data_IF_294347072760
#
_entry.id   IF_294347072760
#
_cell.length_a   1.000
_cell.length_b   1.000
_cell.length_c   1.000
_cell.angle_alpha   90.00
_cell.angle_beta   90.00
_cell.angle_gamma   90.00
#
_symmetry.space_group_name_H-M   'P 1'
#
loop_
_entity.id
_entity.type
_entity.pdbx_description
1 polymer ?
#
# COMPACT_ATOMS: atom_id res chain seq x y z
N UNK A 1 -3.72 7.20 59.07
CA UNK A 1 -3.27 6.40 58.16
C UNK A 1 -3.32 7.44 57.21
N UNK A 2 -1.60 7.98 56.47
CA UNK A 2 -2.06 8.99 55.25
C UNK A 2 -1.91 8.30 54.05
N UNK A 3 -2.98 8.55 53.34
CA UNK A 3 -3.44 7.95 51.96
C UNK A 3 -2.40 8.57 50.82
N UNK A 4 -0.94 8.14 51.11
CA UNK A 4 -0.74 8.52 49.61
C UNK A 4 -1.14 8.34 48.18
N UNK A 5 -2.05 9.28 48.01
CA UNK A 5 -2.46 9.26 46.30
C UNK A 5 -1.29 8.91 45.57
N UNK A 6 -1.17 8.20 44.70
CA UNK A 6 0.21 7.96 43.58
C UNK A 6 -0.47 9.48 42.88
N UNK A 7 -0.43 10.26 42.94
CA UNK A 7 -0.23 11.54 42.01
C UNK A 7 1.02 10.77 40.98
N UNK A 8 -0.12 10.18 39.60
CA UNK A 8 0.78 9.91 38.64
C UNK A 8 1.84 10.85 37.86
N UNK A 9 2.48 11.56 37.86
CA UNK A 9 2.93 12.53 36.98
C UNK A 9 2.54 12.60 35.83
N UNK A 10 1.26 13.54 35.82
CA UNK A 10 0.36 14.15 34.21
C UNK A 10 1.59 14.73 33.32
N UNK A 11 3.14 15.05 33.82
CA UNK A 11 4.00 15.41 32.82
C UNK A 11 4.70 14.02 32.40
N UNK A 12 4.68 13.12 33.09
CA UNK A 12 5.16 12.17 32.47
C UNK A 12 5.04 11.55 30.91
N UNK A 13 5.57 10.83 30.30
CA UNK A 13 4.84 10.21 29.28
C UNK A 13 4.59 9.13 29.68
N UNK A 14 3.19 8.46 28.94
CA UNK A 14 3.03 6.97 29.71
C UNK A 14 3.33 6.07 28.48
N UNK A 15 3.62 5.12 29.29
CA UNK A 15 4.53 4.07 28.13
C UNK A 15 3.91 3.70 27.26
N UNK A 16 2.64 3.36 27.77
CA UNK A 16 1.33 3.23 25.74
C UNK A 16 1.15 4.36 25.53
N UNK A 17 1.46 4.37 24.11
CA UNK A 17 1.12 5.46 23.14
C UNK A 17 0.84 5.23 21.74
N UNK A 18 -0.48 6.27 21.23
CA UNK A 18 -0.52 6.02 19.93
C UNK A 18 0.58 6.46 18.54
N UNK A 19 1.13 5.99 17.80
CA UNK A 19 1.83 6.57 17.27
C UNK A 19 1.10 7.09 15.72
N UNK A 20 0.78 8.35 15.24
CA UNK A 20 0.86 8.48 13.60
C UNK A 20 1.83 8.22 12.88
N UNK A 21 1.60 7.55 11.79
CA UNK A 21 2.27 7.12 10.79
C UNK A 21 2.02 8.25 9.68
N UNK A 22 2.74 8.68 8.80
CA UNK A 22 2.11 9.67 7.71
C UNK A 22 3.70 8.78 6.38
N UNK A 23 2.97 8.09 5.43
CA UNK A 23 3.92 7.33 4.69
C UNK A 23 4.20 8.58 3.56
N UNK A 24 4.93 8.95 3.22
CA UNK A 24 4.89 10.38 2.13
C UNK A 24 5.94 9.81 0.67
N UNK A 25 5.44 9.88 -0.47
CA UNK A 25 5.87 9.68 -1.54
C UNK A 25 7.16 10.78 -1.87
N UNK A 26 8.40 10.14 -2.06
CA UNK A 26 9.26 11.29 -2.05
C UNK A 26 10.54 11.11 -1.12
N UNK A 27 10.80 12.11 -0.92
CA UNK A 27 12.16 11.56 -0.08
C UNK A 27 12.21 12.77 0.92
N UNK A 28 12.89 12.84 1.90
CA UNK A 28 12.75 13.81 2.84
C UNK A 28 13.46 14.99 2.55
N UNK A 29 14.36 15.11 1.84
CA UNK A 29 15.03 16.41 1.55
C UNK A 29 14.30 17.33 0.46
N UNK A 30 13.06 16.94 0.32
CA UNK A 30 12.41 17.31 -0.94
C UNK A 30 11.30 17.44 -0.34
N UNK A 31 10.59 18.76 -0.38
CA UNK A 31 8.88 18.96 -0.33
C UNK A 31 7.98 18.17 -0.31
N UNK A 32 7.83 17.15 -0.08
CA UNK A 32 6.55 16.60 -0.53
C UNK A 32 5.29 16.32 0.05
N UNK A 33 3.87 16.95 -1.46
CA UNK A 33 2.83 17.18 -0.23
C UNK A 33 1.60 15.74 -0.80
N UNK A 34 2.14 14.79 -1.23
CA UNK A 34 1.23 13.47 -1.55
C UNK A 34 2.10 12.60 -0.42
N UNK A 35 0.96 12.13 0.42
CA UNK A 35 1.60 10.56 0.65
C UNK A 35 0.68 9.11 0.44
N UNK A 36 1.24 8.60 0.52
CA UNK A 36 0.68 6.96 0.22
C UNK A 36 -0.90 6.47 1.14
N UNK A 37 -0.63 7.16 2.45
CA UNK A 37 -1.58 6.41 3.76
C UNK A 37 -1.23 7.28 5.01
N UNK A 38 -2.01 7.58 5.68
CA UNK A 38 -1.73 8.02 6.97
C UNK A 38 -2.37 6.54 7.84
N UNK A 39 -2.08 6.37 8.93
CA UNK A 39 -2.46 5.16 10.05
C UNK A 39 -1.62 5.62 11.45
N UNK A 40 -2.45 4.48 11.96
CA UNK A 40 -2.11 5.25 13.60
C UNK A 40 -1.82 3.56 14.27
N UNK A 41 -0.92 3.03 14.98
CA UNK A 41 -0.93 1.84 15.99
C UNK A 41 -0.72 2.24 17.36
N UNK A 42 -0.54 1.64 18.10
CA UNK A 42 -0.02 1.55 19.65
C UNK A 42 1.10 1.04 19.58
N UNK A 43 1.96 1.38 20.48
CA UNK A 43 3.53 0.81 20.83
C UNK A 43 3.66 1.51 22.64
N UNK A 44 4.44 0.54 23.25
CA UNK A 44 4.72 0.86 24.19
C UNK A 44 6.36 1.75 24.10
N UNK A 45 6.84 2.37 24.98
CA UNK A 45 8.08 3.34 24.82
C UNK A 45 8.90 2.29 25.33
N UNK A 46 8.66 1.30 26.47
CA UNK A 46 9.90 0.26 27.21
C UNK A 46 9.65 -0.84 26.43
N UNK A 47 9.13 -1.17 25.43
CA UNK A 47 10.12 -1.66 24.15
C UNK A 47 11.00 -1.60 23.61
N UNK A 48 11.47 0.11 23.35
CA UNK A 48 12.45 0.83 22.92
C UNK A 48 12.11 0.62 21.25
N UNK A 49 13.01 1.05 20.60
CA UNK A 49 13.24 1.77 19.63
C UNK A 49 12.67 0.52 18.25
N UNK A 50 13.92 -0.40 18.46
CA UNK A 50 13.60 -1.51 17.17
C UNK A 50 12.80 -2.09 17.28
N UNK A 51 12.05 -2.47 18.14
CA UNK A 51 10.02 -2.74 18.33
C UNK A 51 9.27 -1.76 17.41
N UNK A 52 9.55 -0.99 18.08
CA UNK A 52 8.68 0.70 17.47
C UNK A 52 9.47 0.73 15.75
N UNK A 53 10.58 0.62 14.91
CA UNK A 53 10.83 0.19 14.12
C UNK A 53 10.06 -1.09 13.39
N UNK A 54 10.05 -2.31 13.80
CA UNK A 54 9.16 -3.51 12.97
C UNK A 54 7.72 -3.37 12.94
N UNK A 55 7.20 -2.52 14.06
CA UNK A 55 6.14 -1.94 13.87
C UNK A 55 5.39 -0.84 12.77
N UNK A 56 6.47 0.63 12.77
CA UNK A 56 6.21 1.23 11.32
C UNK A 56 6.92 0.51 10.36
N UNK A 57 7.76 -0.69 10.15
CA UNK A 57 8.00 -1.29 9.01
C UNK A 57 6.81 -2.14 8.56
N UNK A 58 6.24 -2.78 9.17
CA UNK A 58 5.31 -3.51 8.78
C UNK A 58 3.95 -3.55 8.48
N UNK A 59 3.88 -2.26 9.20
CA UNK A 59 2.51 -1.29 8.73
C UNK A 59 3.18 -0.41 7.39
N UNK A 60 4.34 -0.47 6.76
CA UNK A 60 4.76 0.49 6.29
C UNK A 60 4.27 -0.61 4.68
N UNK A 61 5.10 -1.94 4.76
CA UNK A 61 5.26 -2.69 4.41
C UNK A 61 3.91 -3.49 3.55
N UNK A 62 2.72 -3.20 4.74
CA UNK A 62 1.59 -3.94 4.34
C UNK A 62 0.79 -2.14 3.56
N UNK A 63 1.03 -1.50 3.80
CA UNK A 63 0.39 -0.11 3.06
C UNK A 63 0.90 -0.11 1.77
N UNK A 64 1.80 -0.21 1.49
CA UNK A 64 3.12 -0.86 0.27
C UNK A 64 1.68 -1.74 -0.60
N UNK A 65 1.59 -3.01 -0.04
CA UNK A 65 0.83 -4.32 -0.41
C UNK A 65 -0.47 -4.15 -1.15
N UNK A 66 -1.28 -3.21 -0.15
CA UNK A 66 -2.46 -2.19 -0.40
C UNK A 66 -2.74 -1.09 -1.01
N UNK A 67 -1.45 -0.67 -1.90
CA UNK A 67 -1.60 0.68 -2.86
C UNK A 67 -1.93 0.12 -3.81
N UNK A 68 -3.32 0.66 -4.29
CA UNK A 68 -4.09 0.44 -5.85
C UNK A 68 -3.60 1.43 -6.68
N UNK A 69 -2.40 1.51 -6.70
CA UNK A 69 -1.59 2.21 -7.96
C UNK A 69 0.09 2.22 -8.84
N UNK A 70 0.45 2.89 -8.83
CA UNK A 70 1.66 2.59 -9.33
C UNK A 70 2.23 1.74 -8.63
N UNK A 71 3.72 0.76 -8.04
CA UNK A 71 4.34 0.22 -7.33
C UNK A 71 5.42 1.34 -6.38
N UNK A 72 5.54 1.39 -5.25
CA UNK A 72 6.42 1.82 -4.59
C UNK A 72 7.21 1.28 -3.96
N UNK A 73 8.61 1.59 -3.34
CA UNK A 73 9.06 1.37 -2.10
C UNK A 73 10.00 2.21 -1.46
N UNK A 74 9.79 1.62 -0.32
CA UNK A 74 11.34 2.21 0.96
C UNK A 74 12.70 2.06 0.87
N UNK A 75 13.23 2.66 0.04
CA UNK A 75 14.79 2.49 -0.30
C UNK A 75 15.46 3.29 1.36
N UNK A 76 14.66 4.48 1.61
CA UNK A 76 15.26 5.10 3.22
C UNK A 76 14.91 4.15 4.27
N UNK A 77 15.56 3.66 5.09
CA UNK A 77 15.46 2.97 6.60
C UNK A 77 14.77 3.73 7.44
N UNK A 78 15.51 5.08 7.44
CA UNK A 78 15.01 5.73 8.59
C UNK A 78 13.57 6.45 8.99
N UNK A 79 13.32 6.56 9.93
CA UNK A 79 12.57 7.24 10.52
C UNK A 79 12.40 8.67 10.89
N UNK A 80 11.41 9.58 10.59
CA UNK A 80 11.29 10.87 11.29
C UNK A 80 10.53 11.50 12.18
N UNK A 81 11.03 12.64 13.04
CA UNK A 81 9.57 12.98 14.27
C UNK A 81 9.70 14.73 13.98
N UNK A 82 8.78 15.32 13.62
CA UNK A 82 8.83 16.96 14.21
C UNK A 82 9.42 17.33 15.22
N UNK A 83 10.23 18.32 15.22
CA UNK A 83 10.80 19.39 16.64
C UNK A 83 9.25 19.85 16.95
N UNK A 84 8.75 20.45 16.41
CA UNK A 84 7.72 21.08 16.98
C UNK A 84 6.15 21.13 15.98
N UNK A 85 5.21 21.97 16.68
CA UNK A 85 3.52 21.44 15.90
C UNK A 85 3.81 22.03 13.98
N UNK A 86 4.50 23.31 14.22
CA UNK A 86 4.91 23.85 12.63
C UNK A 86 5.84 23.74 12.64
N UNK A 87 7.20 23.10 12.79
CA UNK A 87 7.66 22.59 12.03
C UNK A 87 8.02 21.67 10.44
N UNK A 88 8.70 22.78 9.11
CA UNK A 88 9.19 22.46 8.28
C UNK A 88 9.66 21.05 7.67
N UNK A 89 9.55 20.35 6.89
CA UNK A 89 9.85 18.58 6.27
C UNK A 89 11.38 19.35 6.60
N UNK A 90 12.19 20.48 5.85
CA UNK A 90 13.58 20.49 6.68
C UNK A 90 14.06 20.26 8.06
N UNK A 91 13.13 20.50 8.60
CA UNK A 91 13.68 20.24 9.80
C UNK A 91 13.10 19.62 10.91
N UNK A 92 12.55 18.25 9.76
CA UNK A 92 12.27 16.95 10.57
C UNK A 92 14.05 16.29 10.92
N UNK A 93 13.41 15.56 12.31
CA UNK A 93 15.14 15.20 12.89
C UNK A 93 14.87 13.63 12.69
N UNK A 94 15.75 12.52 12.47
CA UNK A 94 15.51 11.34 12.16
C UNK A 94 15.65 10.35 14.20
N UNK A 95 14.88 9.62 13.74
CA UNK A 95 15.13 8.87 15.19
C UNK A 95 15.98 7.71 15.29
N UNK A 96 16.87 7.66 16.52
CA UNK A 96 17.99 6.89 16.87
C UNK A 96 17.75 6.49 17.99
N UNK A 97 18.39 5.43 18.45
CA UNK A 97 18.17 4.57 20.07
C UNK A 97 18.64 6.09 20.55
N UNK A 98 19.52 6.50 20.43
CA UNK A 98 20.12 7.62 21.28
C UNK A 98 18.93 8.86 21.74
N UNK A 99 18.06 8.79 20.57
CA UNK A 99 16.95 10.28 21.23
C UNK A 99 15.36 9.59 21.23
N UNK A 100 15.06 8.84 20.61
CA UNK A 100 13.60 7.95 20.77
C UNK A 100 12.87 8.78 21.68
N UNK A 101 13.15 8.21 22.56
CA UNK A 101 12.59 8.63 24.09
C UNK A 101 12.38 10.08 24.57
N UNK A 102 13.27 10.69 24.18
CA UNK A 102 13.35 12.22 23.88
C UNK A 102 12.64 13.07 22.73
N UNK A 103 12.70 12.20 21.81
CA UNK A 103 11.18 12.82 20.68
C UNK A 103 10.30 12.45 21.14
N UNK A 104 9.82 11.61 21.81
CA UNK A 104 8.17 11.07 22.21
C UNK A 104 8.24 11.96 23.51
N UNK A 105 9.02 12.11 24.09
CA UNK A 105 8.88 13.09 25.30
C UNK A 105 8.62 14.33 25.21
N UNK A 106 9.53 15.11 24.21
CA UNK A 106 9.32 16.40 23.67
C UNK A 106 7.95 16.50 22.73
N UNK A 107 7.28 15.77 22.43
CA UNK A 107 6.00 15.63 21.05
C UNK A 107 5.23 15.50 22.53
N UNK A 108 5.34 14.76 23.82
CA UNK A 108 3.68 14.51 24.95
C UNK A 108 4.15 16.39 25.46
N UNK A 109 5.19 16.97 25.80
CA UNK A 109 5.23 17.86 26.34
C UNK A 109 4.70 19.01 25.51
N UNK A 110 4.81 18.78 24.34
CA UNK A 110 4.44 19.78 23.27
C UNK A 110 2.60 19.67 22.74
N UNK A 111 2.29 18.73 22.97
CA UNK A 111 0.62 17.78 23.02
C UNK A 111 0.38 18.86 24.49
N UNK A 112 0.91 18.54 25.98
CA UNK A 112 0.30 19.17 27.04
C UNK A 112 0.07 20.84 26.41
N UNK A 113 0.78 21.17 25.98
CA UNK A 113 0.52 22.83 25.78
C UNK A 113 -0.30 23.31 25.12
N UNK A 114 -0.80 22.46 24.01
CA UNK A 114 -2.37 22.40 23.30
C UNK A 114 -3.67 22.87 23.62
N UNK A 115 -3.84 22.04 25.06
CA UNK A 115 -4.74 22.18 25.85
C UNK A 115 -6.43 21.36 24.79
N UNK A 116 -5.93 20.39 23.97
CA UNK A 116 -7.00 20.00 22.79
C UNK A 116 -7.20 18.81 23.78
N UNK A 117 -8.29 18.22 23.43
CA UNK A 117 -9.20 17.55 23.95
C UNK A 117 -8.46 16.13 22.95
N UNK A 118 -8.19 15.77 21.87
CA UNK A 118 -7.43 14.87 21.13
C UNK A 118 -7.20 14.58 22.45
N UNK A 119 -7.06 12.70 21.85
CA UNK A 119 -5.93 12.19 22.38
C UNK A 119 -4.54 12.13 22.07
N UNK A 120 -3.37 12.10 23.06
CA UNK A 120 -2.23 12.19 22.22
C UNK A 120 -1.59 11.09 21.32
N UNK A 121 -1.35 11.75 20.25
CA UNK A 121 -0.76 10.99 19.04
C UNK A 121 0.70 11.30 18.57
N UNK A 122 1.63 10.33 18.60
CA UNK A 122 2.86 10.59 17.92
C UNK A 122 3.42 10.75 16.56
N UNK A 123 3.18 12.02 16.00
CA UNK A 123 3.76 11.44 14.32
C UNK A 123 5.09 11.04 14.00
N UNK A 124 4.80 10.49 13.71
CA UNK A 124 6.01 10.01 12.62
C UNK A 124 6.15 10.17 10.96
N UNK A 125 7.07 10.06 10.69
CA UNK A 125 7.32 9.98 8.90
C UNK A 125 8.16 9.24 8.25
N UNK A 126 7.76 8.73 7.45
CA UNK A 126 8.79 7.28 6.47
C UNK A 126 8.58 7.65 5.18
N UNK A 127 9.53 7.96 4.18
CA UNK A 127 9.25 8.01 2.81
C UNK A 127 9.83 6.86 1.75
N UNK A 128 8.55 6.71 1.02
CA UNK A 128 9.03 5.69 -0.15
C UNK A 128 8.98 6.29 -1.40
N UNK A 129 9.90 5.99 -2.82
CA UNK A 129 9.75 6.19 -4.21
C UNK A 129 9.04 5.65 -4.74
N UNK A 130 8.25 6.16 -5.81
CA UNK A 130 7.44 5.26 -6.67
C UNK A 130 8.59 4.76 -7.60
N UNK A 131 8.76 3.14 -7.43
CA UNK A 131 9.52 2.27 -9.24
C UNK A 131 8.88 3.10 -10.15
N UNK A 132 10.02 3.57 -11.18
CA UNK A 132 9.74 3.60 -12.19
C UNK A 132 10.59 2.40 -13.06
N UNK A 133 9.27 1.46 -13.74
CA UNK A 133 10.12 0.82 -14.44
C UNK A 133 11.36 1.35 -15.75
N UNK A 134 12.33 0.68 -16.01
CA UNK A 134 13.51 1.22 -16.85
C UNK A 134 12.30 1.19 -17.96
N UNK A 135 12.72 2.50 -18.37
CA UNK A 135 12.17 2.68 -19.43
C UNK A 135 13.85 2.03 -20.66
N UNK A 136 13.53 0.80 -21.30
CA UNK A 136 13.89 0.31 -22.55
C UNK A 136 14.32 1.97 -23.83
N UNK A 137 15.42 2.33 -23.28
CA UNK A 137 15.64 3.37 -23.99
C UNK A 137 16.00 2.22 -25.71
N UNK A 138 15.43 2.65 -26.74
CA UNK A 138 15.47 1.40 -28.12
C UNK A 138 16.51 2.14 -28.28
N UNK A 139 17.97 1.17 -28.20
CA UNK A 139 19.03 1.06 -28.86
C UNK A 139 18.77 1.42 -30.16
N UNK A 140 19.95 2.46 -30.63
CA UNK A 140 19.48 2.44 -31.92
C UNK A 140 20.55 1.65 -32.49
N UNK A 141 20.36 0.41 -32.95
CA UNK A 141 21.70 -0.82 -32.76
C UNK A 141 21.76 -0.18 -34.52
N UNK A 142 23.08 0.77 -34.69
CA UNK A 142 23.75 0.57 -35.64
C UNK A 142 24.56 -0.65 -36.09
N UNK A 143 24.19 -1.12 -36.77
CA UNK A 143 24.99 -2.46 -37.51
C UNK A 143 26.24 -2.34 -38.25
N UNK A 144 27.05 -1.83 -37.62
CA UNK A 144 28.39 -1.96 -38.15
C UNK A 144 28.65 -3.35 -38.66
N UNK A 145 28.53 -3.65 -40.39
CA UNK A 145 28.43 -4.30 -40.82
C UNK A 145 30.13 -4.73 -41.52
N UNK A 146 30.71 -6.26 -40.95
CA UNK A 146 32.21 -6.17 -41.03
C UNK A 146 32.71 -6.56 -42.26
N UNK A 147 34.22 -6.31 -42.31
CA UNK A 147 34.91 -7.23 -43.62
C UNK A 147 35.87 -7.66 -43.40
N UNK A 148 35.88 -9.10 -43.37
CA UNK A 148 36.84 -10.59 -43.66
C UNK A 148 38.53 -9.71 -43.52
N UNK A 149 39.07 -10.74 -42.54
CA UNK A 149 39.85 -11.48 -42.42
C UNK A 149 40.63 -12.56 -41.60
N UNK A 150 39.85 -13.64 -41.02
CA UNK A 150 40.11 -14.96 -41.88
C UNK A 150 41.63 -15.21 -41.45
N UNK A 151 41.69 -16.62 -40.55
CA UNK A 151 42.33 -17.86 -40.64
C UNK A 151 42.45 -18.94 -39.95
N UNK A 152 42.16 -20.69 -39.54
CA UNK A 152 42.25 -21.36 -39.13
C UNK A 152 42.39 -21.55 -37.82
N UNK A 153 41.73 -22.99 -37.06
CA UNK A 153 41.93 -24.44 -37.65
C UNK A 153 40.83 -24.92 -37.43
N UNK A 154 40.45 -26.15 -37.89
CA UNK A 154 39.59 -26.90 -37.21
C UNK A 154 40.16 -28.39 -36.18
N UNK A 155 39.01 -28.62 -35.40
CA UNK A 155 38.77 -30.17 -34.94
C UNK A 155 37.45 -30.03 -34.96
N UNK A 156 37.29 -31.77 -34.65
CA UNK A 156 36.11 -32.85 -35.25
C UNK A 156 35.76 -33.82 -34.30
N UNK A 157 34.26 -34.12 -34.52
CA UNK A 157 33.72 -35.32 -33.93
C UNK A 157 33.79 -35.42 -32.64
N UNK A 158 32.89 -35.89 -31.72
CA UNK A 158 31.18 -36.73 -31.95
C UNK A 158 30.23 -37.08 -31.28
N UNK A 159 29.29 -37.11 -30.79
CA UNK A 159 28.39 -37.83 -31.55
C UNK A 159 26.82 -37.65 -31.34
N UNK A 160 26.27 -37.89 -32.60
CA UNK A 160 24.47 -38.77 -32.40
C UNK A 160 23.30 -38.62 -31.41
N UNK A 161 22.18 -38.64 -32.01
CA UNK A 161 20.78 -39.21 -31.55
C UNK A 161 20.53 -39.93 -30.24
N UNK A 162 19.38 -39.67 -30.06
CA UNK A 162 18.19 -40.33 -31.15
C UNK A 162 16.88 -40.11 -30.56
N UNK A 163 15.95 -40.55 -30.97
CA UNK A 163 13.95 -40.19 -30.95
C UNK A 163 13.56 -40.78 -30.02
N UNK A 164 12.26 -40.07 -29.68
CA UNK A 164 11.05 -41.20 -28.80
C UNK A 164 10.05 -40.55 -28.89
N UNK A 165 8.80 -41.05 -28.60
CA UNK A 165 7.58 -40.61 -28.74
C UNK A 165 6.37 -41.73 -28.32
N UNK A 166 5.08 -40.92 -27.61
CA UNK A 166 3.95 -41.37 -27.26
C UNK A 166 3.67 -41.45 -25.70
N UNK A 167 2.62 -41.32 -25.66
CA UNK A 167 1.34 -41.60 -24.67
C UNK A 167 1.43 -41.30 -23.01
N UNK A 168 0.30 -41.16 -23.00
CA UNK A 168 0.12 -41.39 -21.39
C UNK A 168 -0.87 -43.10 -21.03
N UNK A 169 -1.90 -43.34 -20.16
CA UNK A 169 -2.32 -42.27 -19.33
C UNK A 169 -2.30 -43.23 -17.77
N UNK A 170 -2.69 -42.43 -17.07
CA UNK A 170 -2.83 -42.52 -15.18
C UNK A 170 -3.77 -42.05 -14.73
N UNK A 171 -4.49 -42.81 -13.75
CA UNK A 171 -5.82 -42.36 -13.52
C UNK A 171 -6.38 -42.38 -11.66
N UNK A 172 -6.95 -41.74 -11.15
CA UNK A 172 -7.51 -41.61 -10.16
C UNK A 172 -7.27 -41.74 -8.74
N UNK A 173 -7.72 -41.90 -7.46
CA UNK A 173 -8.66 -40.80 -6.88
C UNK A 173 -8.50 -40.34 -5.70
N UNK A 174 -9.12 -40.11 -5.07
CA UNK A 174 -10.66 -40.00 -4.51
C UNK A 174 -11.32 -39.22 -3.84
N UNK A 175 -12.71 -38.73 -4.14
CA UNK A 175 -13.27 -37.34 -3.25
C UNK A 175 -14.07 -38.39 -2.07
N UNK A 176 -13.81 -37.74 -0.92
CA UNK A 176 -15.09 -38.20 0.59
C UNK A 176 -15.60 -37.42 1.00
N UNK A 177 -17.08 -37.72 0.56
CA UNK A 177 -17.97 -36.98 1.49
C UNK A 177 -18.15 -37.22 3.39
N UNK A 178 -18.96 -36.72 3.84
CA UNK A 178 -19.63 -37.27 4.95
C UNK A 178 -20.95 -36.22 5.29
N UNK A 179 -21.69 -36.57 6.15
CA UNK A 179 -22.77 -35.60 6.83
C UNK A 179 -22.86 -35.85 8.27
N UNK A 180 -23.73 -34.66 8.53
CA UNK A 180 -24.48 -34.63 9.71
C UNK A 180 -25.60 -33.51 9.76
N UNK A 181 -26.12 -33.19 10.14
CA UNK A 181 -27.44 -32.90 10.96
C UNK A 181 -26.70 -31.76 12.22
N UNK A 182 -27.76 -30.69 12.61
CA UNK A 182 -28.99 -30.28 12.47
C UNK A 182 -29.92 -30.36 13.97
N UNK A 183 -29.94 -29.17 13.92
CA UNK A 183 -31.22 -28.58 14.87
C UNK A 183 -31.90 -27.85 14.63
N UNK A 184 -33.01 -27.42 15.74
CA UNK A 184 -33.79 -26.34 15.56
C UNK A 184 -34.56 -26.00 17.09
N UNK A 185 -34.92 -24.78 17.30
CA UNK A 185 -34.75 -24.36 18.37
C UNK A 185 -35.42 -22.85 18.53
N UNK A 186 -36.33 -22.32 18.71
CA UNK A 186 -36.95 -20.78 19.05
C UNK A 186 -37.02 -20.91 20.66
N UNK A 187 -36.90 -19.62 21.52
CA UNK A 187 -36.83 -18.23 20.89
C UNK A 187 -36.63 -17.52 22.41
N UNK A 188 -37.09 -16.00 22.95
CA UNK A 188 -37.11 -15.51 22.26
C UNK A 188 -36.19 -13.51 22.69
N UNK A 189 -36.64 -12.82 22.47
CA UNK A 189 -36.51 -11.45 23.18
C UNK A 189 -35.77 -10.83 23.79
N UNK A 190 -34.85 -9.81 23.11
CA UNK A 190 -34.03 -8.37 23.64
C UNK A 190 -33.27 -7.79 22.90
N UNK A 191 -33.87 -6.34 23.20
CA UNK A 191 -32.80 -5.42 21.95
C UNK A 191 -31.77 -4.53 22.18
N UNK A 192 -30.90 -4.76 21.19
CA UNK A 192 -29.95 -3.82 21.20
C UNK A 192 -29.52 -3.82 19.14
N UNK A 193 -28.84 -2.90 18.94
CA UNK A 193 -28.82 -2.59 17.13
C UNK A 193 -27.13 -2.66 17.45
N UNK A 194 -27.10 -3.73 16.90
CA UNK A 194 -25.55 -4.62 16.10
C UNK A 194 -25.73 -4.15 14.41
N UNK A 195 -24.51 -3.90 14.43
CA UNK A 195 -24.19 -3.77 12.73
C UNK A 195 -24.14 -5.37 12.31
N UNK A 196 -24.77 -5.59 11.44
CA UNK A 196 -24.86 -6.70 10.70
C UNK A 196 -23.84 -7.52 9.99
N UNK A 197 -23.01 -8.26 10.61
CA UNK A 197 -22.08 -8.88 10.14
C UNK A 197 -22.64 -9.91 9.30
N UNK A 198 -22.37 -9.30 7.82
CA UNK A 198 -22.30 -9.89 5.98
C UNK A 198 -22.64 -11.22 6.24
N UNK A 199 -23.50 -12.16 6.06
CA UNK A 199 -22.90 -13.91 5.93
C UNK A 199 -21.99 -13.95 4.89
N UNK A 200 -20.95 -14.73 4.60
CA UNK A 200 -20.18 -14.58 3.81
C UNK A 200 -19.88 -16.04 3.51
N UNK A 201 -21.01 -16.04 2.05
CA UNK A 201 -21.18 -16.79 1.25
C UNK A 201 -20.28 -16.81 0.35
N UNK A 202 -19.65 -18.09 0.94
CA UNK A 202 -18.42 -18.45 0.09
C UNK A 202 -18.47 -19.77 -1.53
N UNK A 203 -18.66 -17.74 -2.34
CA UNK A 203 -18.96 -18.62 -3.57
C UNK A 203 -18.13 -17.68 -4.50
N UNK A 204 -17.12 -17.40 -4.27
CA UNK A 204 -16.27 -16.84 -4.92
C UNK A 204 -16.08 -15.33 -5.76
N UNK A 205 -17.30 -15.20 -6.22
CA UNK A 205 -17.49 -13.63 -7.14
C UNK A 205 -17.85 -12.94 -7.04
N UNK A 206 -18.98 -12.89 -6.04
CA UNK A 206 -19.60 -11.83 -5.28
C UNK A 206 -18.73 -10.70 -4.00
N UNK A 207 -18.70 -9.82 -3.95
CA UNK A 207 -18.09 -9.12 -3.05
C UNK A 207 -19.27 -7.64 -2.44
N UNK A 208 -19.44 -7.62 -1.54
CA UNK A 208 -19.53 -6.37 -0.97
C UNK A 208 -18.80 -4.89 -1.18
N UNK A 209 -19.03 -3.75 -2.01
CA UNK A 209 -18.33 -2.43 -2.15
C UNK A 209 -19.44 -1.30 -1.80
N UNK A 210 -18.72 -0.51 -1.31
CA UNK A 210 -19.56 0.97 -0.93
C UNK A 210 -19.23 1.57 -2.36
N UNK A 211 -20.92 2.24 -2.35
CA UNK A 211 -21.08 2.91 -3.22
C UNK A 211 -21.67 4.03 -3.30
N UNK A 212 -21.29 5.08 -3.72
CA UNK A 212 -22.19 6.62 -3.25
C UNK A 212 -23.17 6.52 -4.36
N UNK A 213 -24.43 6.97 -4.15
CA UNK A 213 -25.62 7.14 -4.74
C UNK A 213 -26.41 7.99 -4.04
N UNK A 214 -26.29 9.29 -4.98
CA UNK A 214 -27.60 10.33 -4.54
C UNK A 214 -26.44 10.91 -3.25
N UNK A 215 -25.42 11.02 -3.17
CA UNK A 215 -24.72 11.72 -2.32
C UNK A 215 -24.51 10.40 -0.60
N UNK A 216 -25.22 9.59 -0.64
CA UNK A 216 -25.48 8.78 0.46
C UNK A 216 -24.36 7.51 0.16
N UNK A 217 -23.68 6.84 1.23
CA UNK A 217 -22.67 6.03 0.79
C UNK A 217 -23.51 4.33 1.30
N UNK A 218 -23.98 3.52 -0.10
CA UNK A 218 -24.68 2.61 0.36
C UNK A 218 -23.59 0.98 0.13
N UNK A 219 -23.82 -0.01 0.64
CA UNK A 219 -22.62 -1.32 0.85
C UNK A 219 -24.19 -2.03 -0.97
N UNK A 220 -23.13 -2.08 -1.71
CA UNK A 220 -23.65 -2.75 -2.92
C UNK A 220 -23.05 -4.22 -3.12
N UNK A 221 -23.77 -5.46 -3.61
CA UNK A 221 -23.19 -6.66 -4.14
C UNK A 221 -22.73 -6.53 -5.36
N UNK A 222 -21.52 -6.56 -5.86
CA UNK A 222 -21.35 -6.75 -7.26
C UNK A 222 -20.52 -7.77 -7.54
N UNK A 223 -20.13 -8.42 -8.45
CA UNK A 223 -19.21 -9.73 -8.93
C UNK A 223 -18.05 -8.63 -9.61
N UNK A 224 -17.24 -9.15 -9.21
CA UNK A 224 -16.02 -8.66 -9.46
C UNK A 224 -15.29 -9.22 -10.47
N UNK A 225 -15.72 -9.97 -11.70
CA UNK A 225 -15.22 -10.27 -13.02
C UNK A 225 -15.92 -9.20 -13.75
N UNK A 226 -17.53 -9.12 -13.57
CA UNK A 226 -18.09 -8.20 -14.47
C UNK A 226 -17.52 -6.49 -14.03
N UNK A 227 -17.23 -6.41 -12.87
CA UNK A 227 -16.44 -4.90 -12.16
C UNK A 227 -15.23 -4.77 -12.92
N UNK A 228 -14.27 -5.82 -12.73
CA UNK A 228 -12.90 -5.78 -13.74
C UNK A 228 -13.21 -5.50 -15.07
N UNK A 229 -14.12 -6.65 -16.06
CA UNK A 229 -14.71 -5.80 -17.02
C UNK A 229 -14.93 -4.42 -17.87
N UNK A 230 -15.92 -4.22 -16.98
CA UNK A 230 -16.04 -2.39 -17.04
C UNK A 230 -14.57 -1.55 -16.82
N UNK A 231 -13.67 -1.83 -16.23
CA UNK A 231 -12.99 -1.12 -16.11
C UNK A 231 -11.64 -1.32 -16.88
N UNK A 232 -11.76 -2.45 -17.64
CA UNK A 232 -10.92 -2.40 -19.03
C UNK A 232 -11.43 -1.90 -20.26
N UNK A 233 -12.87 -1.94 -20.46
CA UNK A 233 -13.56 -1.26 -21.18
C UNK A 233 -13.45 0.23 -21.39
N UNK A 234 -13.43 0.86 -20.21
CA UNK A 234 -13.26 2.31 -19.84
C UNK A 234 -11.84 3.06 -19.97
N UNK A 235 -10.90 2.34 -19.83
CA UNK A 235 -9.53 2.04 -20.27
C UNK A 235 -9.31 2.27 -21.76
N UNK A 236 -10.40 1.88 -22.79
CA UNK A 236 -10.27 1.75 -24.11
C UNK A 236 -10.92 2.61 -24.54
N UNK A 237 -11.93 3.42 -24.61
CA UNK A 237 -12.45 4.59 -24.87
C UNK A 237 -11.55 5.89 -24.20
N UNK A 238 -10.95 5.79 -23.11
CA UNK A 238 -10.23 6.75 -22.68
C UNK A 238 -8.89 6.89 -24.33
N UNK A 239 -9.10 6.16 -24.93
CA UNK A 239 -7.35 5.88 -25.34
C UNK A 239 -7.59 6.33 -26.99
N UNK A 240 -8.77 6.50 -27.54
CA UNK A 240 -9.11 6.42 -28.58
C UNK A 240 -9.81 8.07 -28.86
N UNK A 241 -9.68 9.33 -27.85
CA UNK A 241 -10.35 10.44 -27.96
C UNK A 241 -9.98 11.36 -28.12
N UNK A 242 -8.72 11.63 -29.25
CA UNK A 242 -7.94 12.21 -29.69
C UNK A 242 -7.04 12.44 -31.58
N UNK A 243 -8.31 12.16 -31.82
CA UNK A 243 -8.04 12.83 -33.35
C UNK A 243 -8.41 14.13 -33.78
N UNK A 244 -7.49 14.53 -34.55
CA UNK A 244 -7.58 16.04 -34.59
C UNK A 244 -8.49 16.10 -35.87
N UNK A 245 -9.29 17.47 -35.99
CA UNK A 245 -10.05 17.94 -37.15
C UNK A 245 -9.19 19.32 -36.79
N UNK A 246 -8.65 19.59 -38.29
CA UNK A 246 -7.83 20.60 -38.39
C UNK A 246 -8.14 21.20 -39.78
N UNK A 247 -8.06 22.29 -41.02
CA UNK A 247 -8.66 22.62 -42.08
C UNK A 247 -10.11 22.38 -42.29
N UNK A 248 -10.82 22.29 -43.04
CA UNK A 248 -9.73 23.92 -43.66
C UNK A 248 -11.42 24.55 -45.01
N UNK A 249 -11.65 25.84 -44.62
CA UNK A 249 -12.29 26.32 -45.99
C UNK A 249 -12.05 27.81 -46.33
N UNK A 250 -12.63 28.78 -47.80
CA UNK A 250 -12.51 29.66 -46.92
C UNK A 250 -12.68 30.54 -48.26
N UNK A 251 -12.77 31.70 -48.36
CA UNK A 251 -13.39 32.75 -49.35
C UNK A 251 -14.41 33.54 -49.40
N UNK A 252 -14.65 35.22 -49.29
CA UNK A 252 -15.60 36.13 -49.46
C UNK A 252 -14.81 37.41 -48.96
N UNK A 253 -13.72 38.10 -49.42
CA UNK A 253 -13.53 39.18 -50.80
C UNK A 253 -13.54 40.48 -50.50
N UNK A 254 -13.33 41.17 -51.18
CA UNK A 254 -13.52 42.45 -51.21
C UNK A 254 -14.61 43.22 -51.20
N UNK A 255 -14.93 44.36 -50.69
CA UNK A 255 -13.92 45.74 -51.03
C UNK A 255 -14.20 46.79 -50.36
#
# INVERSE_FOLDING_TARGET
>A
MSSSSSEVDRRAVPDEATALLTIKIGDVSRTSRKHLTILTFGFLLSEGLDVFRAKVDACTDKALENFCGDPHVREDPALYMRPGAHSKQAELVEITSNNFENRVARSYKNYLKRKTEDNFQCEVYVYVKKVVAPRRRRSKDTTEIATDAALQEDFVQTQQLDSGELSGPAVAPSSKRKRSIGSEGSVEQSQSYQPVQGLHIDGGYYRTVRMVINGVVVPVQVNVQDLLLCFTSFQQSTALGTETHEEAEANGFQE
#
